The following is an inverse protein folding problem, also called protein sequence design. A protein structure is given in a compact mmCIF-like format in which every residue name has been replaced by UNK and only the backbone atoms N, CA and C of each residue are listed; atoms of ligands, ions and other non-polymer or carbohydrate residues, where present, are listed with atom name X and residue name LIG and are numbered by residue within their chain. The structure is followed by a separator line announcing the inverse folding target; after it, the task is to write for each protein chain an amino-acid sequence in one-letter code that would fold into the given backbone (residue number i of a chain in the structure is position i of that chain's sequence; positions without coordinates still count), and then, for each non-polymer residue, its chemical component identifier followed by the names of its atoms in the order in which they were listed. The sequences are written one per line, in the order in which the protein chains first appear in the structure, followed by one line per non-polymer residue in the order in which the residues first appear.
data_IF_432979621220
#
_entry.id   IF_432979621220
#
_cell.length_a   1.000
_cell.length_b   1.000
_cell.length_c   1.000
_cell.angle_alpha   90.00
_cell.angle_beta   90.00
_cell.angle_gamma   90.00
#
_symmetry.space_group_name_H-M   'P 1'
#
loop_
_entity.id
_entity.type
_entity.pdbx_description
1 polymer ?
#
# COMPACT_ATOMS: atom_id res chain seq x y z
N UNK A 1 -2.51 -72.52 27.91
CA UNK A 1 -2.36 -72.07 26.63
C UNK A 1 -2.83 -70.36 26.63
N UNK A 2 -1.26 -69.80 26.42
CA UNK A 2 -1.21 -68.57 26.56
C UNK A 2 -0.23 -68.11 25.45
N UNK A 3 -0.68 -66.90 24.64
CA UNK A 3 0.26 -66.52 23.47
C UNK A 3 -0.44 -66.86 21.75
N UNK A 4 -1.35 -65.88 21.37
CA UNK A 4 -1.06 -65.57 19.99
C UNK A 4 -1.98 -64.62 19.43
N UNK A 5 -2.34 -63.25 20.53
CA UNK A 5 -3.32 -62.05 20.11
C UNK A 5 -1.72 -60.91 19.78
N UNK A 6 -0.68 -60.91 20.36
CA UNK A 6 0.02 -59.95 19.95
C UNK A 6 1.05 -59.73 18.76
N UNK A 7 1.44 -60.76 18.15
CA UNK A 7 2.08 -60.75 16.70
C UNK A 7 0.89 -59.85 15.70
N UNK A 8 0.03 -60.23 15.58
CA UNK A 8 -1.01 -59.95 14.55
C UNK A 8 -1.31 -58.29 14.41
N UNK A 9 -1.15 -57.95 15.48
CA UNK A 9 -1.28 -56.35 15.25
C UNK A 9 -0.04 -55.67 15.09
N UNK A 10 1.05 -56.15 15.21
CA UNK A 10 2.10 -55.46 14.96
C UNK A 10 2.87 -55.61 13.50
N UNK A 11 2.30 -56.76 12.95
CA UNK A 11 2.59 -56.83 11.10
C UNK A 11 1.43 -55.96 10.61
N UNK A 12 0.69 -55.52 10.87
CA UNK A 12 -0.59 -54.63 9.93
C UNK A 12 0.30 -53.09 10.11
N UNK A 13 0.73 -53.05 11.45
CA UNK A 13 1.51 -51.32 11.78
C UNK A 13 2.52 -51.34 10.43
N UNK A 14 3.92 -52.03 10.49
CA UNK A 14 4.44 -52.04 10.02
C UNK A 14 4.35 -52.06 8.06
N UNK A 15 2.61 -52.62 7.38
CA UNK A 15 2.46 -52.62 6.21
C UNK A 15 2.09 -51.29 6.01
N UNK A 16 1.47 -50.66 6.85
CA UNK A 16 0.78 -48.99 6.54
C UNK A 16 2.21 -48.17 6.47
N UNK A 17 2.61 -48.25 7.39
CA UNK A 17 4.21 -46.92 6.82
C UNK A 17 4.82 -47.56 5.82
N UNK A 18 5.26 -48.94 5.51
CA UNK A 18 6.13 -49.06 4.44
C UNK A 18 5.43 -48.28 3.18
N UNK A 19 3.55 -48.51 2.92
CA UNK A 19 3.25 -48.17 1.96
C UNK A 19 3.08 -46.42 1.47
N UNK A 20 3.19 -45.58 2.84
CA UNK A 20 3.26 -44.23 3.03
C UNK A 20 5.21 -43.57 2.22
N UNK A 21 5.83 -44.52 2.78
CA UNK A 21 7.43 -44.26 2.41
C UNK A 21 7.65 -44.39 0.99
N UNK A 22 6.78 -45.40 -0.02
CA UNK A 22 6.81 -45.44 -1.30
C UNK A 22 6.66 -44.90 -2.03
N UNK A 23 5.57 -43.97 -1.96
CA UNK A 23 5.47 -42.67 -2.56
C UNK A 23 6.05 -41.54 -2.76
N UNK A 24 7.24 -41.29 -2.04
CA UNK A 24 8.02 -40.09 -2.31
C UNK A 24 9.26 -40.13 -2.55
N UNK A 25 9.75 -41.06 -3.98
CA UNK A 25 10.75 -41.74 -4.19
C UNK A 25 10.59 -41.27 -5.74
N UNK A 26 9.74 -39.92 -5.83
CA UNK A 26 9.98 -39.92 -8.13
C UNK A 26 11.13 -39.11 -8.22
N UNK A 27 11.88 -39.46 -8.78
CA UNK A 27 13.24 -39.33 -8.92
C UNK A 27 12.93 -37.80 -9.91
N UNK A 28 13.40 -36.93 -9.28
CA UNK A 28 13.12 -35.84 -9.96
C UNK A 28 14.16 -35.36 -11.49
N UNK A 29 13.08 -35.48 -12.54
CA UNK A 29 14.37 -35.64 -14.05
C UNK A 29 14.84 -34.03 -13.90
N UNK A 30 16.16 -34.16 -14.13
CA UNK A 30 16.58 -32.40 -14.23
C UNK A 30 15.66 -31.93 -15.83
N UNK A 31 15.12 -30.74 -15.24
CA UNK A 31 14.58 -29.72 -16.20
C UNK A 31 15.45 -29.61 -17.20
N UNK A 32 15.82 -29.71 -18.40
CA UNK A 32 16.59 -28.85 -19.25
C UNK A 32 15.71 -27.78 -20.01
N UNK A 33 15.68 -26.70 -19.67
CA UNK A 33 15.45 -25.29 -20.20
C UNK A 33 15.93 -25.28 -21.81
N UNK A 34 15.07 -25.23 -22.44
CA UNK A 34 15.44 -24.91 -24.09
C UNK A 34 15.43 -23.19 -23.96
N UNK A 35 17.31 -23.43 -24.64
CA UNK A 35 17.72 -21.66 -24.49
C UNK A 35 17.07 -21.26 -25.97
N UNK A 36 15.94 -22.06 -26.62
CA UNK A 36 15.79 -21.45 -28.40
C UNK A 36 15.15 -20.23 -28.41
N UNK A 37 14.55 -19.36 -27.05
CA UNK A 37 13.89 -17.85 -27.05
C UNK A 37 14.91 -16.96 -27.01
N UNK A 38 15.94 -16.91 -28.36
CA UNK A 38 16.28 -15.47 -28.76
C UNK A 38 15.11 -14.30 -28.71
N UNK A 39 15.75 -13.74 -26.95
CA UNK A 39 15.07 -12.64 -27.08
C UNK A 39 16.08 -11.69 -27.08
N UNK A 40 15.84 -11.64 -28.60
CA UNK A 40 16.77 -10.24 -28.82
C UNK A 40 16.59 -8.90 -27.99
N UNK A 41 17.27 -8.37 -27.15
CA UNK A 41 17.01 -7.51 -26.12
C UNK A 41 17.88 -6.80 -26.89
N UNK A 42 17.03 -5.36 -27.77
CA UNK A 42 17.72 -4.24 -27.90
C UNK A 42 17.40 -3.26 -26.73
N UNK A 43 18.45 -2.98 -26.47
CA UNK A 43 18.85 -2.83 -25.06
C UNK A 43 18.78 -1.12 -24.96
N UNK A 44 17.49 -0.83 -25.77
CA UNK A 44 16.25 1.19 -25.69
C UNK A 44 15.31 0.82 -25.08
N UNK A 45 14.77 -0.53 -25.36
CA UNK A 45 13.18 -0.23 -25.35
C UNK A 45 12.46 -1.89 -24.47
N UNK A 46 12.48 -1.64 -23.45
CA UNK A 46 11.93 -2.98 -22.55
C UNK A 46 12.08 -2.29 -21.01
N UNK A 47 11.42 -1.69 -20.37
CA UNK A 47 10.30 -1.20 -19.42
C UNK A 47 8.97 -2.39 -19.25
N UNK A 48 9.04 -3.41 -20.05
CA UNK A 48 8.40 -4.42 -20.35
C UNK A 48 8.00 -5.59 -19.31
N UNK A 49 7.98 -5.24 -18.29
CA UNK A 49 7.82 -5.82 -17.23
C UNK A 49 7.06 -5.06 -16.21
N UNK A 50 7.49 -3.67 -16.42
CA UNK A 50 6.34 -2.80 -15.75
C UNK A 50 4.90 -2.72 -16.09
N UNK A 51 4.68 -3.23 -17.55
CA UNK A 51 3.44 -3.14 -18.44
C UNK A 51 2.25 -4.34 -17.78
N UNK A 52 2.68 -5.71 -16.78
CA UNK A 52 1.90 -6.13 -16.47
C UNK A 52 1.24 -5.86 -15.27
N UNK A 53 1.81 -4.90 -14.50
CA UNK A 53 1.28 -4.92 -13.02
C UNK A 53 1.34 -2.75 -13.07
N UNK A 54 1.34 -2.53 -14.46
CA UNK A 54 1.05 -1.12 -14.76
C UNK A 54 -0.27 -0.99 -14.42
N UNK A 55 -1.21 -2.16 -13.59
CA UNK A 55 -2.50 -1.50 -12.43
C UNK A 55 -1.98 -1.29 -11.57
N UNK A 56 -1.13 -0.17 -11.33
CA UNK A 56 -1.53 0.56 -10.12
C UNK A 56 -2.41 1.66 -10.19
N UNK A 57 -2.94 2.01 -9.16
CA UNK A 57 -4.54 2.37 -9.11
C UNK A 57 -4.80 3.57 -10.00
N UNK A 58 -5.42 3.24 -11.11
CA UNK A 58 -5.96 3.93 -12.57
C UNK A 58 -7.23 4.71 -12.16
N UNK A 59 -7.41 5.53 -10.89
CA UNK A 59 -8.31 6.14 -10.53
C UNK A 59 -7.98 7.76 -10.68
N UNK A 60 -9.02 8.13 -11.74
CA UNK A 60 -9.02 9.87 -12.29
C UNK A 60 -9.03 10.03 -10.69
N UNK A 61 -8.12 11.14 -10.26
CA UNK A 61 -8.11 11.74 -9.02
C UNK A 61 -8.18 13.49 -10.28
N UNK A 62 -9.81 13.93 -9.54
CA UNK A 62 -10.03 14.91 -9.72
C UNK A 62 -8.96 16.14 -9.08
N UNK A 63 -7.77 16.54 -9.99
CA UNK A 63 -6.68 17.51 -9.53
C UNK A 63 -7.71 18.65 -9.32
N UNK A 64 -7.75 19.05 -8.43
CA UNK A 64 -8.84 20.58 -7.99
C UNK A 64 -7.54 21.04 -6.58
N UNK A 65 -7.35 21.97 -7.45
CA UNK A 65 -6.52 23.36 -6.12
C UNK A 65 -7.44 23.22 -5.29
N UNK A 66 -7.15 23.55 -3.68
CA UNK A 66 -7.83 23.78 -2.93
C UNK A 66 -8.07 25.25 -2.78
N UNK A 67 -7.18 25.99 -3.54
CA UNK A 67 -8.18 27.18 -3.36
C UNK A 67 -9.45 27.24 -4.40
N UNK A 68 -9.59 26.36 -4.74
CA UNK A 68 -11.11 26.44 -5.76
C UNK A 68 -11.97 25.85 -5.10
N UNK A 69 -11.76 24.98 -3.68
CA UNK A 69 -12.65 24.83 -2.70
C UNK A 69 -12.80 26.02 -1.73
N UNK A 70 -11.76 26.71 -1.37
CA UNK A 70 -11.90 27.65 -0.93
C UNK A 70 -11.71 27.49 1.14
N UNK A 71 -10.89 26.38 0.67
CA UNK A 71 -10.82 25.98 2.07
C UNK A 71 -9.55 26.19 2.95
N UNK A 72 -8.72 26.46 2.49
CA UNK A 72 -7.48 26.97 2.75
C UNK A 72 -7.62 28.19 3.86
N UNK A 73 -6.65 27.97 5.08
CA UNK A 73 -6.79 29.02 5.64
C UNK A 73 -8.04 29.02 7.14
N UNK A 74 -9.07 27.56 6.67
CA UNK A 74 -9.61 27.33 7.83
C UNK A 74 -8.87 26.63 8.84
N UNK A 75 -9.81 27.83 10.23
CA UNK A 75 -8.92 27.15 11.71
C UNK A 75 -10.30 26.55 12.10
N UNK A 76 -9.41 25.43 13.21
CA UNK A 76 -9.88 24.73 14.15
C UNK A 76 -9.39 24.98 15.90
N UNK A 77 -10.05 24.79 16.78
CA UNK A 77 -9.93 24.99 18.25
C UNK A 77 -8.48 24.40 18.41
N UNK A 78 -7.92 24.91 19.93
CA UNK A 78 -6.38 24.27 20.40
C UNK A 78 -6.94 23.47 21.67
N UNK A 79 -7.24 22.55 22.24
CA UNK A 79 -6.34 21.64 21.38
C UNK A 79 -7.33 20.70 20.36
N UNK A 80 -6.54 20.10 19.33
CA UNK A 80 -7.05 19.64 18.17
C UNK A 80 -8.30 18.91 18.14
N UNK A 81 -9.42 19.10 17.59
CA UNK A 81 -10.43 18.37 17.52
C UNK A 81 -10.61 17.93 15.73
N UNK A 82 -10.61 16.78 15.74
CA UNK A 82 -10.97 15.43 14.78
C UNK A 82 -12.13 16.10 13.88
N UNK A 83 -13.48 16.04 15.01
CA UNK A 83 -14.89 15.96 14.53
C UNK A 83 -14.64 17.93 13.80
N UNK A 84 -14.33 18.28 14.71
CA UNK A 84 -14.65 19.96 14.18
C UNK A 84 -13.48 20.31 12.96
N UNK A 85 -12.62 19.05 12.46
CA UNK A 85 -11.75 19.41 11.48
C UNK A 85 -12.12 18.76 10.12
N UNK A 86 -13.11 17.61 10.40
CA UNK A 86 -13.73 16.70 9.56
C UNK A 86 -14.96 17.61 8.58
N UNK A 87 -15.78 17.91 10.07
CA UNK A 87 -17.50 18.85 9.17
C UNK A 87 -16.71 20.30 8.96
N UNK A 88 -15.81 20.88 8.83
CA UNK A 88 -15.22 22.24 8.56
C UNK A 88 -14.61 21.38 7.02
N UNK A 89 -14.03 20.93 6.60
CA UNK A 89 -13.32 20.11 5.67
C UNK A 89 -14.34 19.75 4.52
N UNK A 90 -15.74 18.80 5.22
CA UNK A 90 -16.61 18.12 4.37
C UNK A 90 -17.86 18.32 5.44
N UNK A 91 -18.63 19.09 5.11
CA UNK A 91 -19.03 19.79 4.05
C UNK A 91 -18.57 21.29 4.09
N UNK A 92 -17.65 21.87 3.95
CA UNK A 92 -17.11 23.14 3.45
C UNK A 92 -18.18 24.60 3.45
N UNK A 93 -18.31 25.24 2.58
CA UNK A 93 -19.32 25.90 2.06
C UNK A 93 -20.09 25.46 0.46
N UNK A 94 -19.75 24.82 0.52
CA UNK A 94 -19.73 23.76 -0.73
C UNK A 94 -20.19 22.35 -1.08
N UNK A 95 -20.78 21.65 0.39
CA UNK A 95 -21.78 20.29 -0.23
C UNK A 95 -23.01 20.54 1.37
N UNK A 96 -23.77 19.76 0.14
CA UNK A 96 -25.23 19.67 0.90
C UNK A 96 -24.92 18.84 1.98
N UNK A 97 -25.16 19.42 3.84
CA UNK A 97 -25.44 18.49 4.63
C UNK A 97 -26.86 17.96 4.36
N UNK A 98 -27.16 16.67 3.86
CA UNK A 98 -28.75 16.24 4.44
C UNK A 98 -28.84 15.58 5.98
N UNK A 99 -29.00 16.38 6.58
CA UNK A 99 -29.66 16.30 8.08
C UNK A 99 -31.08 15.48 7.90
N UNK A 100 -31.08 15.34 7.02
CA UNK A 100 -32.62 14.55 7.06
C UNK A 100 -32.40 12.93 6.55
N UNK A 101 -31.02 12.66 6.50
CA UNK A 101 -30.64 11.14 6.65
C UNK A 101 -29.57 11.06 7.72
N UNK A 102 -30.09 11.05 8.89
CA UNK A 102 -29.73 10.52 10.15
C UNK A 102 -29.85 8.75 9.93
N UNK A 103 -29.35 8.75 8.65
CA UNK A 103 -28.81 7.18 8.48
C UNK A 103 -28.91 6.00 9.73
N UNK A 104 -30.00 5.43 9.95
CA UNK A 104 -30.32 5.11 11.12
C UNK A 104 -28.71 4.00 11.20
N UNK A 105 -27.62 3.56 10.39
CA UNK A 105 -26.65 2.62 10.46
C UNK A 105 -25.80 3.50 10.65
N UNK A 106 -25.41 4.88 10.32
CA UNK A 106 -24.25 5.60 10.00
C UNK A 106 -23.86 6.81 11.84
N UNK A 107 -22.99 6.34 12.61
CA UNK A 107 -23.00 6.51 13.69
C UNK A 107 -22.12 7.98 13.62
N UNK A 108 -21.86 8.62 14.88
CA UNK A 108 -21.16 10.03 15.23
C UNK A 108 -20.15 9.90 14.77
N UNK A 109 -19.48 11.34 14.26
CA UNK A 109 -17.64 11.52 13.74
C UNK A 109 -17.77 11.46 11.72
N UNK A 110 -18.73 11.15 11.50
CA UNK A 110 -18.97 10.95 10.01
C UNK A 110 -20.03 12.16 8.99
N UNK A 111 -19.44 12.61 8.24
CA UNK A 111 -19.70 13.39 7.42
C UNK A 111 -19.97 12.61 5.93
N UNK A 112 -21.62 13.00 5.72
CA UNK A 112 -22.24 12.74 4.34
C UNK A 112 -22.00 14.18 3.58
N UNK A 113 -21.71 13.66 2.04
CA UNK A 113 -21.60 15.02 1.34
C UNK A 113 -21.65 14.43 0.12
N UNK A 114 -22.39 15.19 -0.68
CA UNK A 114 -22.30 15.26 -2.15
C UNK A 114 -22.16 16.58 -2.70
N UNK A 115 -21.11 16.37 -4.19
CA UNK A 115 -20.56 17.97 -4.78
C UNK A 115 -21.47 18.06 -5.87
N UNK A 116 -21.90 19.27 -6.11
CA UNK A 116 -22.88 19.58 -7.19
C UNK A 116 -21.73 20.52 -8.18
N UNK A 117 -20.92 21.19 -7.70
CA UNK A 117 -19.97 21.93 -8.55
C UNK A 117 -18.38 21.17 -8.79
N UNK A 118 -18.06 20.23 -8.46
CA UNK A 118 -17.12 18.82 -8.69
C UNK A 118 -17.98 17.99 -9.81
N UNK A 119 -18.24 17.89 -11.00
CA UNK A 119 -18.77 17.07 -11.69
C UNK A 119 -17.67 15.96 -11.82
N UNK A 120 -17.89 14.36 -11.40
CA UNK A 120 -17.42 13.64 -11.92
C UNK A 120 -16.98 13.34 -13.03
N UNK A 121 -15.76 13.38 -14.02
CA UNK A 121 -15.44 12.85 -15.24
C UNK A 121 -16.05 11.55 -15.64
N UNK A 122 -16.85 11.49 -17.08
CA UNK A 122 -17.19 10.29 -17.33
C UNK A 122 -15.83 9.51 -17.53
N UNK A 123 -16.29 8.21 -16.75
CA UNK A 123 -14.90 7.71 -16.96
C UNK A 123 -15.64 5.89 -17.61
N UNK A 124 -15.42 5.32 -18.47
CA UNK A 124 -15.43 3.87 -18.46
C UNK A 124 -15.60 3.01 -17.34
N UNK A 125 -14.96 3.46 -15.78
CA UNK A 125 -15.08 2.87 -14.96
C UNK A 125 -15.81 3.00 -13.48
N UNK A 126 -16.01 2.89 -12.99
CA UNK A 126 -17.07 2.97 -11.98
C UNK A 126 -16.51 3.53 -10.77
N UNK A 127 -15.13 4.00 -10.26
CA UNK A 127 -14.66 4.54 -9.65
C UNK A 127 -14.49 5.92 -9.70
N UNK A 128 -15.76 6.70 -10.01
CA UNK A 128 -16.42 8.13 -10.07
C UNK A 128 -15.64 8.68 -8.67
N UNK A 129 -14.98 10.08 -8.36
CA UNK A 129 -14.62 10.70 -7.21
C UNK A 129 -14.92 12.87 -8.12
N UNK A 130 -15.57 13.41 -6.58
CA UNK A 130 -16.12 12.83 -5.76
C UNK A 130 -18.03 12.10 -6.52
N UNK A 131 -18.65 10.99 -5.63
CA UNK A 131 -19.38 10.37 -6.39
C UNK A 131 -20.90 11.25 -6.41
N UNK A 132 -21.64 10.52 -7.63
CA UNK A 132 -22.97 11.16 -7.67
C UNK A 132 -23.91 10.99 -6.72
N UNK A 133 -23.68 9.60 -6.06
CA UNK A 133 -24.47 9.37 -4.61
C UNK A 133 -24.41 9.60 -3.62
N UNK A 134 -23.26 10.43 -3.30
CA UNK A 134 -22.47 10.65 -2.12
C UNK A 134 -21.74 10.14 -1.62
N UNK A 135 -20.74 10.65 -1.21
CA UNK A 135 -19.52 10.12 -0.21
C UNK A 135 -19.78 10.18 1.15
N UNK A 136 -19.28 8.58 1.77
CA UNK A 136 -19.35 8.89 3.56
C UNK A 136 -17.44 8.95 4.09
N UNK A 137 -17.58 10.44 4.60
CA UNK A 137 -16.30 10.25 4.64
C UNK A 137 -16.19 10.17 6.51
N UNK A 138 -14.79 9.90 6.84
CA UNK A 138 -14.45 9.75 8.32
C UNK A 138 -13.34 10.25 8.57
N UNK A 139 -12.88 10.92 9.85
CA UNK A 139 -11.59 10.91 9.87
C UNK A 139 -10.92 9.28 10.46
N UNK A 140 -10.21 8.81 9.25
CA UNK A 140 -9.15 7.74 9.53
C UNK A 140 -8.22 8.06 10.42
N UNK A 141 -7.17 8.99 10.28
CA UNK A 141 -5.88 9.37 11.09
C UNK A 141 -5.53 10.24 11.02
N UNK A 142 -5.20 10.77 12.49
CA UNK A 142 -4.58 12.05 12.90
C UNK A 142 -3.02 11.67 13.28
N UNK A 143 -2.14 12.42 12.81
CA UNK A 143 -0.71 12.26 13.42
C UNK A 143 -0.59 13.13 13.23
N UNK A 144 0.33 13.82 14.86
CA UNK A 144 0.71 14.98 15.49
C UNK A 144 2.61 14.88 14.95
N UNK A 145 3.01 15.88 14.70
CA UNK A 145 4.08 16.42 14.67
C UNK A 145 4.76 17.44 14.65
N UNK A 146 6.51 17.70 14.94
CA UNK A 146 6.90 18.97 15.29
C UNK A 146 7.82 18.53 13.93
N UNK A 147 8.11 20.12 13.36
CA UNK A 147 8.66 20.43 12.24
C UNK A 147 10.43 20.94 12.81
N UNK A 148 11.48 20.98 11.74
CA UNK A 148 12.50 21.42 12.25
C UNK A 148 12.73 22.40 12.84
N UNK A 149 11.48 23.87 12.48
CA UNK A 149 11.27 24.93 13.36
C UNK A 149 10.94 24.98 14.93
N UNK A 150 10.43 23.46 15.16
CA UNK A 150 9.67 23.22 16.44
C UNK A 150 8.33 23.94 16.37
N UNK A 151 7.96 24.13 15.18
CA UNK A 151 6.04 24.01 14.72
C UNK A 151 5.20 23.09 15.14
N UNK A 152 4.32 22.87 15.51
CA UNK A 152 3.18 21.61 15.48
C UNK A 152 2.15 21.54 14.82
N UNK A 153 2.24 20.49 14.03
CA UNK A 153 1.66 19.73 13.32
C UNK A 153 0.90 18.91 12.94
N UNK A 154 -0.10 19.01 12.85
CA UNK A 154 -1.07 17.48 12.33
C UNK A 154 -1.30 17.21 11.21
N UNK A 155 -0.93 16.13 11.22
CA UNK A 155 -1.27 15.47 9.04
C UNK A 155 -2.52 14.74 9.85
N UNK A 156 -3.46 14.98 8.92
CA UNK A 156 -4.99 14.49 8.98
C UNK A 156 -5.34 13.42 7.35
N UNK A 157 -5.53 12.17 7.59
CA UNK A 157 -5.92 11.20 6.54
C UNK A 157 -7.98 10.91 6.63
N UNK A 158 -8.39 11.22 5.86
CA UNK A 158 -9.58 10.96 5.82
C UNK A 158 -9.72 10.36 5.06
N UNK A 159 -10.73 8.87 5.44
CA UNK A 159 -11.57 7.92 4.31
C UNK A 159 -12.45 8.27 4.12
N UNK A 160 -12.72 8.58 2.50
CA UNK A 160 -14.26 8.49 1.84
C UNK A 160 -14.54 7.01 0.90
N UNK A 161 -16.28 6.68 1.57
CA UNK A 161 -16.70 5.59 0.55
C UNK A 161 -17.82 5.96 0.02
N UNK A 162 -18.36 4.95 -0.70
CA UNK A 162 -19.80 5.26 -1.36
C UNK A 162 -20.89 5.16 -0.48
N UNK A 163 -21.57 5.76 -0.38
CA UNK A 163 -22.69 6.40 0.66
C UNK A 163 -24.09 4.78 0.02
N UNK A 164 -23.66 4.46 -1.50
CA UNK A 164 -24.68 3.47 -1.54
C UNK A 164 -24.09 2.41 -1.28
N UNK A 165 -22.70 1.90 -0.81
CA UNK A 165 -22.58 0.80 -0.71
C UNK A 165 -22.57 0.64 0.86
N UNK A 166 -23.15 1.67 1.78
CA UNK A 166 -23.65 1.11 3.41
C UNK A 166 -23.74 -0.25 3.46
N UNK A 167 -24.73 -0.84 3.11
CA UNK A 167 -25.12 -2.36 3.10
C UNK A 167 -23.60 -3.30 2.87
N UNK A 168 -23.21 -3.09 1.61
CA UNK A 168 -21.65 -3.72 1.68
C UNK A 168 -20.55 -3.47 2.48
N UNK A 169 -20.63 -2.37 2.57
CA UNK A 169 -19.25 -2.06 3.39
C UNK A 169 -19.83 -3.16 4.87
N UNK A 170 -21.10 -3.60 5.23
CA UNK A 170 -21.29 -4.23 6.52
C UNK A 170 -20.69 -5.93 6.11
N UNK A 171 -20.83 -6.07 4.81
CA UNK A 171 -20.90 -7.28 4.35
C UNK A 171 -19.34 -7.42 3.82
N UNK A 172 -18.50 -5.97 4.17
CA UNK A 172 -17.00 -6.36 3.57
C UNK A 172 -16.78 -6.95 1.99
N UNK A 173 -17.83 -5.74 1.13
CA UNK A 173 -18.03 -5.98 -0.11
C UNK A 173 -17.77 -4.35 -1.06
N UNK A 174 -16.48 -3.41 -0.33
CA UNK A 174 -16.52 -2.46 -0.71
C UNK A 174 -15.03 -2.90 -2.22
N UNK A 175 -15.19 -1.57 -3.14
CA UNK A 175 -14.27 -1.50 -3.99
C UNK A 175 -13.58 -0.43 -3.62
N UNK A 176 -12.38 -0.37 -2.70
CA UNK A 176 -11.02 0.63 -2.05
C UNK A 176 -11.84 2.06 -1.41
N UNK A 177 -10.98 1.95 -0.39
CA UNK A 177 -11.31 3.74 0.36
C UNK A 177 -10.44 4.79 -0.39
N UNK A 178 -11.21 5.83 -0.49
CA UNK A 178 -10.10 7.03 -1.03
C UNK A 178 -10.14 7.77 0.27
N UNK A 179 -8.75 8.14 -0.43
CA UNK A 179 -8.37 8.75 0.87
C UNK A 179 -7.84 10.35 0.71
N UNK A 180 -8.76 11.01 1.46
CA UNK A 180 -7.98 12.92 1.15
C UNK A 180 -6.92 12.74 2.31
N UNK A 181 -6.33 13.69 2.18
CA UNK A 181 -5.44 14.31 2.96
C UNK A 181 -5.10 15.79 3.39
N UNK A 182 -5.04 16.37 4.54
CA UNK A 182 -5.17 17.60 5.48
C UNK A 182 -3.69 17.86 6.31
N UNK A 183 -3.19 18.96 5.84
CA UNK A 183 -2.14 19.18 7.21
C UNK A 183 -3.06 20.70 7.80
N UNK A 184 -2.50 20.37 8.97
CA UNK A 184 -2.84 21.56 10.29
C UNK A 184 -1.28 22.24 11.00
N UNK A 185 -1.28 23.64 10.86
CA UNK A 185 -0.74 24.02 11.08
C UNK A 185 -0.76 24.98 12.22
N UNK A 186 -0.45 25.02 13.69
CA UNK A 186 -0.57 25.77 14.67
C UNK A 186 0.32 27.16 14.62
N UNK A 187 -0.65 28.07 14.71
CA UNK A 187 -0.16 29.39 14.77
C UNK A 187 -1.12 30.19 16.04
N UNK A 188 -0.10 30.95 16.65
CA UNK A 188 -0.87 31.16 18.21
C UNK A 188 -1.51 29.96 18.66
N UNK A 189 -2.90 30.14 18.96
CA UNK A 189 -4.21 29.26 19.67
C UNK A 189 -4.67 28.78 18.60
N UNK A 190 -4.50 28.97 17.61
CA UNK A 190 -5.70 28.00 16.48
C UNK A 190 -4.64 27.22 15.69
N UNK A 191 -5.44 25.97 15.50
CA UNK A 191 -5.21 25.15 14.13
C UNK A 191 -5.42 25.80 12.48
N UNK A 192 -4.71 25.95 11.97
CA UNK A 192 -5.25 26.57 10.57
C UNK A 192 -4.23 25.54 9.66
N UNK A 193 -5.57 24.82 8.75
CA UNK A 193 -5.50 24.08 7.34
C UNK A 193 -4.74 24.79 6.46
N UNK A 194 -3.66 24.45 6.10
CA UNK A 194 -2.31 25.03 5.12
C UNK A 194 -2.27 24.46 3.92
N UNK A 195 -2.50 23.06 4.05
CA UNK A 195 -2.62 22.11 2.48
C UNK A 195 -4.16 20.73 2.68
N UNK A 196 -4.14 20.87 2.09
CA UNK A 196 -5.44 19.95 1.34
C UNK A 196 -5.25 19.24 0.06
N UNK A 197 -5.39 17.82 -0.20
CA UNK A 197 -5.80 17.05 -1.69
C UNK A 197 -7.06 16.35 -1.43
N UNK A 198 -8.11 16.62 -1.92
CA UNK A 198 -9.18 16.35 -1.82
C UNK A 198 -8.70 14.76 -2.88
N UNK A 199 -9.27 13.21 -2.33
CA UNK A 199 -8.79 12.16 -3.19
C UNK A 199 -7.54 12.06 -3.49
N UNK A 200 -6.13 12.09 -2.58
CA UNK A 200 -5.02 11.55 -3.01
C UNK A 200 -4.75 10.04 -3.50
N UNK A 201 -5.87 9.90 -3.70
CA UNK A 201 -5.69 8.20 -4.49
C UNK A 201 -7.01 7.17 -3.57
N UNK A 202 -7.37 6.66 -4.45
CA UNK A 202 -8.02 4.78 -3.52
C UNK A 202 -6.96 4.39 -3.00
N UNK A 203 -6.35 3.84 -1.74
CA UNK A 203 -5.42 3.16 -1.38
C UNK A 203 -5.65 2.32 -0.57
N UNK A 204 -7.14 2.06 -0.54
CA UNK A 204 -7.69 1.44 0.73
C UNK A 204 -6.99 -0.38 -0.05
N UNK A 205 -7.40 -1.25 1.15
CA UNK A 205 -7.95 -2.70 0.68
C UNK A 205 -9.38 -3.25 1.04
N UNK A 206 -10.35 -3.38 0.23
CA UNK A 206 -11.82 -3.06 0.91
C UNK A 206 -12.16 -1.74 1.39
N UNK A 207 -12.68 -1.64 2.34
CA UNK A 207 -13.31 -0.40 2.52
C UNK A 207 -12.64 0.38 4.03
N UNK A 208 -11.01 -0.10 4.22
CA UNK A 208 -10.62 0.29 5.01
C UNK A 208 -9.13 1.01 3.99
N UNK A 209 -8.77 2.42 4.69
CA UNK A 209 -7.48 2.91 4.13
C UNK A 209 -6.22 2.16 4.72
N UNK A 210 -5.16 2.07 4.27
CA UNK A 210 -3.64 1.46 5.18
C UNK A 210 -3.47 1.80 6.15
N UNK A 211 -3.12 1.03 7.08
CA UNK A 211 -2.98 1.43 8.77
C UNK A 211 -1.83 2.45 9.18
N UNK A 212 -0.66 1.98 7.93
CA UNK A 212 0.45 2.99 7.82
C UNK A 212 0.33 4.48 6.98
N UNK A 213 -0.17 5.45 7.53
CA UNK A 213 -0.61 6.81 7.13
C UNK A 213 0.79 7.72 7.84
N UNK A 214 1.44 7.93 7.81
CA UNK A 214 2.75 8.54 9.08
C UNK A 214 3.39 9.66 8.29
N UNK A 215 3.89 10.84 8.89
CA UNK A 215 4.46 12.31 8.61
C UNK A 215 6.17 11.68 7.95
N UNK A 216 6.24 12.13 7.06
CA UNK A 216 7.94 11.85 6.34
C UNK A 216 8.96 13.09 6.18
N UNK A 217 10.06 13.15 6.68
CA UNK A 217 10.82 14.45 6.70
C UNK A 217 10.99 14.14 5.20
N UNK A 218 11.08 14.97 4.08
CA UNK A 218 11.39 15.15 2.63
C UNK A 218 13.10 15.73 2.63
N UNK A 219 13.30 16.60 3.53
CA UNK A 219 14.18 17.87 3.53
C UNK A 219 14.05 18.93 4.73
N UNK A 220 15.00 19.64 5.02
CA UNK A 220 15.09 20.39 6.04
C UNK A 220 13.35 21.48 5.76
N UNK A 221 12.43 21.46 6.98
CA UNK A 221 11.31 21.93 7.04
C UNK A 221 10.08 21.46 5.79
N UNK A 222 10.78 20.38 5.26
CA UNK A 222 10.00 19.96 4.20
C UNK A 222 9.44 18.22 4.23
N UNK A 223 8.11 18.16 5.08
CA UNK A 223 7.36 16.91 5.18
C UNK A 223 6.24 16.87 4.34
N UNK A 224 6.33 15.48 4.00
CA UNK A 224 5.30 14.69 2.98
C UNK A 224 4.59 13.73 3.84
N UNK A 225 3.96 13.04 2.95
CA UNK A 225 2.92 11.32 3.46
C UNK A 225 3.97 10.68 2.96
N UNK A 226 3.65 9.45 4.11
CA UNK A 226 5.04 7.95 3.50
C UNK A 226 3.19 7.22 3.97
N UNK A 227 2.60 6.49 2.47
CA UNK A 227 1.37 5.49 2.60
C UNK A 227 2.32 4.34 2.59
N UNK A 228 1.84 3.27 3.27
CA UNK A 228 2.06 1.82 2.86
C UNK A 228 0.79 1.25 2.75
N UNK A 229 0.22 0.79 1.35
CA UNK A 229 -0.70 0.20 0.99
C UNK A 229 -0.91 -1.62 0.92
N UNK A 230 -1.63 -2.06 2.18
CA UNK A 230 -1.21 -3.68 2.39
C UNK A 230 -2.73 -4.30 1.38
N UNK A 231 -2.62 -4.93 0.72
CA UNK A 231 -3.58 -6.27 -0.28
C UNK A 231 -3.58 -7.72 0.68
N UNK A 232 -4.22 -7.30 1.49
CA UNK A 232 -4.77 -8.72 2.20
C UNK A 232 -5.92 -9.22 0.91
N UNK A 233 -5.70 -10.45 0.73
CA UNK A 233 -6.48 -10.66 -0.15
C UNK A 233 -7.40 -12.04 1.08
N UNK A 234 -7.58 -12.47 1.29
CA UNK A 234 -8.49 -13.84 2.20
C UNK A 234 -8.03 -14.66 1.52
N UNK A 235 -7.07 -14.97 3.08
CA UNK A 235 -6.08 -16.01 2.84
C UNK A 235 -4.90 -16.14 1.79
N UNK A 236 -4.62 -15.13 1.17
CA UNK A 236 -3.55 -14.49 0.30
C UNK A 236 -2.31 -13.83 0.58
N UNK A 237 -1.23 -14.02 0.15
CA UNK A 237 0.12 -13.33 0.39
C UNK A 237 -0.66 -11.55 0.55
N UNK A 238 0.19 -10.97 1.62
CA UNK A 238 0.12 -9.37 1.68
C UNK A 238 0.98 -8.47 0.63
N UNK A 239 0.70 -7.90 -0.34
CA UNK A 239 1.42 -6.75 -0.95
C UNK A 239 1.38 -5.13 -1.09
N UNK A 240 2.64 -4.60 -0.28
CA UNK A 240 2.38 -3.68 0.16
C UNK A 240 3.09 -2.49 -1.58
N UNK A 241 2.71 -1.49 -1.65
CA UNK A 241 3.44 -0.58 -2.30
C UNK A 241 3.80 0.26 -1.06
N UNK A 242 4.42 1.40 -1.14
CA UNK A 242 5.15 2.32 -0.66
C UNK A 242 4.72 3.63 -1.43
N UNK A 243 3.77 4.44 -0.89
CA UNK A 243 3.93 5.72 -1.59
C UNK A 243 4.44 7.19 -1.21
N UNK A 244 4.53 7.86 -1.70
CA UNK A 244 5.47 8.99 -1.08
C UNK A 244 4.26 10.32 -2.00
N UNK A 245 4.00 11.19 -0.65
CA UNK A 245 3.02 12.26 -0.67
C UNK A 245 3.96 13.48 -0.47
N UNK A 246 4.22 14.30 -1.39
CA UNK A 246 5.04 15.58 -1.00
C UNK A 246 4.12 16.93 -1.30
N UNK A 247 4.77 18.13 -0.09
CA UNK A 247 3.82 19.28 -0.25
C UNK A 247 4.01 19.96 -1.81
N UNK A 248 3.33 20.33 -2.29
CA UNK A 248 3.59 21.32 -3.57
C UNK A 248 2.57 22.07 -3.92
N UNK A 249 2.67 23.33 -3.68
CA UNK A 249 1.93 24.43 -3.51
C UNK A 249 1.13 23.46 -2.01
N UNK A 250 -0.52 23.82 -2.00
CA UNK A 250 -1.11 23.66 -0.94
C UNK A 250 -1.74 22.34 -1.16
N UNK A 251 -0.99 21.49 -1.67
CA UNK A 251 -1.68 20.23 -1.79
C UNK A 251 -0.53 19.19 -1.80
N UNK A 252 -0.77 17.76 -0.83
CA UNK A 252 -0.12 16.80 -1.04
C UNK A 252 -0.35 15.92 -2.63
N UNK A 253 0.91 16.27 -3.16
CA UNK A 253 1.16 14.97 -4.33
C UNK A 253 1.72 14.17 -4.71
N UNK A 254 1.12 12.97 -5.26
CA UNK A 254 2.26 11.48 -5.20
C UNK A 254 3.71 12.34 -6.12
N UNK A 255 4.75 11.70 -5.04
CA UNK A 255 6.42 12.06 -5.59
C UNK A 255 6.65 10.79 -6.02
N UNK A 256 6.66 9.77 -5.40
CA UNK A 256 7.09 8.39 -5.54
C UNK A 256 5.89 7.44 -4.89
N UNK A 257 6.14 6.69 -6.26
CA UNK A 257 5.25 5.37 -6.02
C UNK A 257 6.11 3.99 -6.13
N UNK A 258 6.24 2.93 -5.14
CA UNK A 258 7.35 2.14 -5.26
C UNK A 258 6.27 0.77 -4.90
N UNK A 259 6.32 -0.41 -6.29
CA UNK A 259 5.29 -1.67 -5.67
C UNK A 259 6.74 -2.58 -4.78
N UNK A 260 5.38 -3.62 -4.67
CA UNK A 260 6.52 -4.89 -3.70
C UNK A 260 7.28 -4.12 -2.50
N UNK A 261 6.84 -3.54 -1.51
CA UNK A 261 7.48 -2.82 -0.50
C UNK A 261 7.91 -3.82 0.69
N UNK A 262 6.93 -4.48 0.14
CA UNK A 262 6.75 -5.32 2.13
C UNK A 262 6.04 -6.59 1.59
N UNK A 263 6.19 -7.71 1.94
CA UNK A 263 5.90 -9.15 1.63
C UNK A 263 6.22 -9.84 3.02
N UNK A 264 5.14 -10.61 3.47
CA UNK A 264 5.01 -11.63 4.35
C UNK A 264 3.88 -12.56 4.04
N UNK A 265 4.18 -14.31 3.70
CA UNK A 265 3.04 -15.04 3.50
C UNK A 265 4.01 -16.29 4.58
N UNK A 266 5.00 -16.32 4.70
CA UNK A 266 5.48 -17.16 5.57
C UNK A 266 6.73 -16.92 6.43
N UNK A 267 7.17 -17.10 7.57
CA UNK A 267 8.54 -16.92 8.23
C UNK A 267 9.81 -17.17 7.35
N UNK A 268 9.86 -17.86 6.39
CA UNK A 268 11.44 -17.29 5.20
C UNK A 268 10.58 -17.33 3.74
N UNK A 269 9.38 -16.26 4.05
CA UNK A 269 9.48 -15.09 2.62
C UNK A 269 9.26 -14.16 2.96
N UNK A 270 9.87 -13.23 3.61
CA UNK A 270 9.54 -11.92 4.17
C UNK A 270 11.04 -11.06 3.78
N UNK A 271 10.15 -10.07 3.43
CA UNK A 271 11.09 -8.60 2.87
C UNK A 271 10.37 -7.21 3.49
N UNK A 272 10.80 -5.98 3.75
CA UNK A 272 10.20 -4.42 3.75
C UNK A 272 10.95 -3.99 2.96
N UNK A 273 10.66 -2.72 2.84
CA UNK A 273 11.14 -1.45 1.91
C UNK A 273 11.84 -0.55 3.66
N UNK A 274 12.48 0.33 4.08
CA UNK A 274 12.96 1.14 4.18
C UNK A 274 13.24 2.89 3.39
N UNK A 275 12.72 3.97 3.75
CA UNK A 275 13.53 5.22 3.12
C UNK A 275 14.46 5.39 4.36
N UNK A 276 15.92 5.71 3.57
CA UNK A 276 17.14 6.31 3.90
C UNK A 276 17.03 7.46 3.45
N UNK A 277 17.10 8.62 3.96
CA UNK A 277 17.40 10.04 3.84
C UNK A 277 18.97 10.31 3.76
N UNK A 278 19.40 11.06 2.88
CA UNK A 278 20.86 11.77 2.41
C UNK A 278 20.22 12.62 3.11
N UNK A 279 21.67 13.49 4.09
CA UNK A 279 21.61 14.88 4.49
C UNK A 279 20.55 15.59 4.53
N UNK A 280 19.90 16.17 6.18
CA UNK A 280 18.88 17.52 6.09
C UNK A 280 19.16 18.75 5.71
N UNK A 281 19.78 18.74 4.41
CA UNK A 281 20.55 20.16 3.92
C UNK A 281 20.02 20.51 2.77
N UNK A 282 18.55 19.92 2.02
CA UNK A 282 17.93 20.28 1.22
C UNK A 282 16.60 20.22 0.87
N UNK A 283 15.44 21.36 0.27
CA UNK A 283 14.05 21.13 0.57
C UNK A 283 13.76 20.14 0.42
N UNK A 284 14.37 19.23 -0.85
CA UNK A 284 13.85 17.66 -1.38
C UNK A 284 14.93 17.03 -1.31
N UNK A 285 15.71 16.45 -0.52
CA UNK A 285 16.87 15.86 -0.04
C UNK A 285 16.75 14.43 -1.40
N UNK A 286 17.81 13.76 -2.00
CA UNK A 286 17.78 12.72 -2.36
C UNK A 286 17.85 11.72 -1.35
N UNK A 287 16.74 10.80 -1.87
CA UNK A 287 16.51 9.32 -0.89
C UNK A 287 16.98 7.99 -1.92
N UNK A 288 17.37 7.16 -0.77
CA UNK A 288 17.45 5.73 -1.13
C UNK A 288 16.22 4.90 0.00
N UNK A 289 15.46 4.01 -0.93
CA UNK A 289 14.69 3.05 -0.73
C UNK A 289 15.75 1.54 -0.24
N UNK A 290 15.85 1.08 0.69
CA UNK A 290 16.32 -0.26 0.58
C UNK A 290 15.60 -1.30 1.25
N UNK A 291 15.02 -2.35 0.04
CA UNK A 291 14.21 -3.37 0.46
C UNK A 291 15.08 -4.45 0.65
N UNK A 292 14.91 -5.23 1.70
CA UNK A 292 15.93 -6.33 1.64
C UNK A 292 14.48 -7.58 2.93
N UNK A 293 15.47 -8.66 2.56
CA UNK A 293 14.57 -9.65 3.33
C UNK A 293 14.77 -11.49 2.21
N UNK A 294 14.29 -11.99 2.50
CA UNK A 294 14.77 -13.47 2.21
C UNK A 294 13.31 -14.02 0.82
N UNK A 295 13.91 -15.23 0.32
CA UNK A 295 13.07 -15.87 -0.55
C UNK A 295 13.41 -17.14 -0.37
N UNK A 296 12.02 -17.94 -0.29
CA UNK A 296 12.02 -19.47 -0.20
C UNK A 296 11.23 -19.92 -1.39
N UNK A 297 11.55 -21.03 -1.79
CA UNK A 297 10.47 -21.51 -3.05
C UNK A 297 9.25 -22.45 -2.39
N UNK A 298 9.19 -22.72 -1.43
CA UNK A 298 8.76 -23.70 -0.72
C UNK A 298 7.31 -23.11 -0.98
N UNK A 299 6.81 -21.88 -0.84
CA UNK A 299 5.80 -20.97 -0.71
C UNK A 299 4.59 -20.85 -2.56
N UNK A 300 5.39 -21.42 -3.26
CA UNK A 300 5.09 -21.01 -5.18
C UNK A 300 5.11 -22.58 -5.21
N UNK A 301 5.09 -23.16 -4.34
CA UNK A 301 4.43 -24.90 -4.85
C UNK A 301 3.38 -25.28 -4.33
N UNK A 302 2.15 -24.99 -4.88
CA UNK A 302 0.73 -25.75 -4.38
C UNK A 302 1.12 -26.55 -5.47
N UNK A 303 0.20 -27.81 -4.79
CA UNK A 303 -0.35 -28.95 -5.66
C UNK A 303 -0.77 -28.57 -7.67
N UNK A 304 -1.29 -26.78 -7.98
CA UNK A 304 -1.45 -26.50 -8.81
C UNK A 304 -0.19 -25.89 -9.46
N UNK A 305 -0.11 -26.88 -10.52
CA UNK A 305 0.77 -26.65 -11.90
C UNK A 305 0.53 -25.50 -13.04
N UNK A 306 -0.35 -24.36 -11.98
CA UNK A 306 -0.85 -23.02 -12.66
C UNK A 306 -0.43 -22.15 -11.92
N UNK A 307 0.18 -21.97 -11.05
CA UNK A 307 0.36 -20.75 -10.41
C UNK A 307 1.79 -19.76 -10.21
N UNK A 308 1.61 -19.41 -11.87
CA UNK A 308 3.20 -19.31 -12.33
C UNK A 308 3.55 -17.63 -12.17
N UNK A 309 2.83 -16.92 -11.20
CA UNK A 309 3.75 -15.83 -10.97
C UNK A 309 4.16 -15.65 -9.82
N UNK A 310 5.79 -16.07 -9.74
CA UNK A 310 6.22 -15.40 -8.10
C UNK A 310 6.28 -13.98 -8.06
N UNK A 311 5.11 -13.53 -7.27
CA UNK A 311 5.11 -11.93 -7.21
C UNK A 311 6.74 -11.47 -6.19
N UNK A 312 7.72 -11.22 -6.77
CA UNK A 312 9.03 -10.48 -5.90
C UNK A 312 9.23 -9.71 -6.74
N UNK A 313 9.99 -8.58 -5.71
CA UNK A 313 10.63 -7.55 -6.75
C UNK A 313 11.49 -8.12 -8.04
N UNK A 314 11.10 -7.16 -9.16
CA UNK A 314 11.42 -7.98 -10.13
C UNK A 314 13.15 -7.68 -10.24
N UNK A 315 13.84 -7.37 -9.48
CA UNK A 315 15.37 -7.11 -9.44
C UNK A 315 15.69 -8.61 -9.12
N UNK A 316 15.02 -9.53 -8.24
CA UNK A 316 14.92 -10.91 -7.69
C UNK A 316 14.53 -11.99 -8.35
N UNK A 317 13.39 -11.62 -9.53
CA UNK A 317 12.60 -12.90 -10.22
C UNK A 317 13.38 -13.26 -11.10
N UNK A 318 14.91 -13.12 -11.91
CA UNK A 318 15.32 -14.39 -12.41
C UNK A 318 15.86 -15.12 -11.16
N UNK A 319 16.46 -14.65 -10.14
CA UNK A 319 17.05 -15.40 -8.50
C UNK A 319 16.32 -16.76 -8.63
N UNK A 320 15.13 -16.84 -8.45
CA UNK A 320 13.87 -17.14 -8.02
C UNK A 320 13.97 -18.78 -8.99
N UNK A 321 14.16 -18.63 -10.42
CA UNK A 321 14.19 -19.66 -11.37
C UNK A 321 15.55 -20.55 -10.63
N UNK A 322 16.63 -19.94 -10.11
CA UNK A 322 18.01 -20.46 -10.43
C UNK A 322 18.20 -21.22 -8.89
N UNK A 323 17.39 -20.43 -8.26
CA UNK A 323 17.83 -21.24 -6.03
C UNK A 323 16.42 -21.27 -5.24
N UNK A 324 16.34 -22.05 -4.68
CA UNK A 324 15.24 -22.64 -4.13
C UNK A 324 15.23 -21.79 -2.58
N UNK A 325 16.15 -21.00 -2.20
CA UNK A 325 16.25 -20.01 -0.91
C UNK A 325 17.62 -19.26 -1.57
N UNK A 326 17.09 -17.57 -0.79
CA UNK A 326 18.65 -16.71 -0.96
C UNK A 326 18.06 -15.79 -0.17
N UNK A 327 18.81 -14.69 0.10
CA UNK A 327 18.39 -13.57 0.80
C UNK A 327 18.66 -12.43 -0.41
N UNK A 328 18.53 -11.52 -0.15
CA UNK A 328 18.33 -10.24 -1.37
C UNK A 328 18.71 -9.13 -0.20
N UNK A 329 18.87 -7.70 -0.93
CA UNK A 329 19.37 -6.56 -0.42
C UNK A 329 19.02 -5.99 -2.46
N UNK A 330 17.85 -4.68 -1.96
CA UNK A 330 17.59 -4.38 -3.59
C UNK A 330 17.86 -2.54 -2.89
N UNK A 331 19.04 -2.03 -3.54
CA UNK A 331 19.40 -0.36 -2.81
C UNK A 331 18.90 0.60 -3.85
N UNK A 332 17.72 1.51 -4.24
CA UNK A 332 17.25 2.14 -5.32
C UNK A 332 17.42 3.68 -4.87
N UNK A 333 17.84 4.43 -5.59
CA UNK A 333 18.89 5.62 -4.87
C UNK A 333 18.01 6.74 -6.30
N UNK A 334 17.29 7.40 -5.42
CA UNK A 334 16.35 8.50 -6.25
C UNK A 334 16.89 10.08 -6.00
N UNK A 335 16.16 11.02 -6.66
CA UNK A 335 16.94 12.21 -7.06
C UNK A 335 15.21 13.06 -7.23
N UNK A 336 15.15 13.53 -6.46
CA UNK A 336 14.63 14.72 -7.00
C UNK A 336 14.05 15.21 -8.17
N UNK A 337 13.71 16.03 -8.90
CA UNK A 337 13.18 16.75 -10.10
C UNK A 337 12.11 16.82 -10.27
N UNK A 338 11.38 17.61 -11.08
CA UNK A 338 10.29 18.29 -11.36
C UNK A 338 9.15 17.70 -10.81
N UNK A 339 8.93 17.63 -9.41
CA UNK A 339 8.23 17.40 -8.35
C UNK A 339 8.06 16.12 -8.11
N UNK A 340 9.05 15.34 -8.68
CA UNK A 340 8.86 14.08 -8.59
C UNK A 340 10.44 12.99 -8.06
N UNK A 341 10.47 11.86 -7.44
CA UNK A 341 11.65 11.21 -7.36
C UNK A 341 11.66 10.62 -8.75
N UNK A 342 12.93 10.49 -9.08
CA UNK A 342 13.23 9.84 -10.66
C UNK A 342 14.62 9.03 -9.85
N UNK A 343 14.13 7.46 -10.00
CA UNK A 343 15.32 6.41 -10.03
C UNK A 343 16.79 6.68 -10.63
N UNK A 344 17.62 7.22 -10.09
CA UNK A 344 19.09 7.18 -10.51
C UNK A 344 19.67 6.00 -10.88
N UNK A 345 19.87 5.01 -9.65
CA UNK A 345 20.53 4.28 -9.42
C UNK A 345 19.72 2.32 -8.63
N UNK A 346 20.36 1.56 -9.18
CA UNK A 346 19.47 0.14 -8.67
C UNK A 346 20.81 -0.49 -8.32
N UNK A 347 20.90 -1.18 -7.10
CA UNK A 347 21.76 -2.27 -6.84
C UNK A 347 21.13 -3.25 -6.25
N UNK A 348 21.27 -4.54 -6.63
CA UNK A 348 20.72 -5.65 -5.73
C UNK A 348 22.13 -6.47 -5.56
N UNK A 349 22.18 -7.05 -4.00
CA UNK A 349 22.98 -8.30 -3.79
C UNK A 349 22.58 -9.07 -3.40
N UNK A 350 23.01 -10.52 -3.35
CA UNK A 350 22.53 -11.73 -2.78
C UNK A 350 23.12 -12.17 -1.81
N UNK A 351 22.59 -13.08 -0.79
CA UNK A 351 23.21 -13.65 -0.03
C UNK A 351 22.65 -15.23 0.28
N UNK A 352 23.50 -15.99 0.88
CA UNK A 352 23.09 -17.29 1.02
C UNK A 352 22.39 -17.33 2.40
N UNK A 353 20.99 -17.63 2.55
CA UNK A 353 20.43 -17.74 4.23
C UNK A 353 21.06 -18.78 5.02
N UNK A 354 21.65 -18.70 6.05
CA UNK A 354 21.56 -20.21 7.30
C UNK A 354 20.41 -20.28 7.63
N UNK A 355 19.47 -21.49 7.20
CA UNK A 355 18.64 -22.00 8.12
C UNK A 355 18.23 -21.41 9.41
N UNK A 356 17.53 -20.71 9.61
CA UNK A 356 17.16 -20.41 11.51
C UNK A 356 16.76 -21.71 11.85
N UNK A 357 17.24 -22.27 12.65
CA UNK A 357 17.56 -23.41 13.52
C UNK A 357 16.07 -22.97 14.44
N UNK A 358 14.65 -23.68 14.27
CA UNK A 358 13.65 -23.66 15.02
C UNK A 358 13.84 -24.53 16.08
#
# INVERSE_FOLDING_TARGET
MKYCFHAVALIFLSLVFATAIAQTTKKKKPYRYNNSSRYTSSARDSTAVDSNWGYGPFYFIPNIAPEKIGIIGLQCSNPFNEEDALFKVFPGNHYDLHDDERHPNVGEGVSIWRSTKLRSKKTDYDHSFPRKRGNLTEVFKVRPFKDDSGRRNMLVAFQSNNVGSLREMYLGNCKCADMSLALFKLYRDQWVLTNFTLNAGCLGTYQHLPHHIDPIKLGYNNYGCEVRTECYNPGGPGWVMLVLYGLIGNQFKEILNVPSSRYMSMPCNEWGTKIIKHKDSLTFDDIRTVTEGDFCRQMFIGDSKYDTMIDVPGEVYYRTGTADSFGFRITKDYHFDNNKYILKRTRTRYYSIIPRKR
#
